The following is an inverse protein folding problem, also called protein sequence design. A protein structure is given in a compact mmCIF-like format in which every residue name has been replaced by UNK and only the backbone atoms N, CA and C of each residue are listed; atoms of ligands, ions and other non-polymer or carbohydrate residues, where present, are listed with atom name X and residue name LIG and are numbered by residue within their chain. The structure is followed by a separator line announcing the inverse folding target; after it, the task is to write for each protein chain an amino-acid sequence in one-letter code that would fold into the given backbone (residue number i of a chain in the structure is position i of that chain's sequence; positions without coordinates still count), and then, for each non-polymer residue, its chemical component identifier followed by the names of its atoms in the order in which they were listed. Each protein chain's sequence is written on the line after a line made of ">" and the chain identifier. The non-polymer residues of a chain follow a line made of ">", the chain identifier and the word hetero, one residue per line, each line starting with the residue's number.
data_IF_369050022403
#
_entry.id   IF_369050022403
#
_cell.length_a   1.000
_cell.length_b   1.000
_cell.length_c   1.000
_cell.angle_alpha   90.00
_cell.angle_beta   90.00
_cell.angle_gamma   90.00
#
_symmetry.space_group_name_H-M   'P 1'
#
loop_
_entity.id
_entity.type
_entity.pdbx_description
1 polymer ?
#
# COMPACT_ATOMS: atom_id res chain seq x y z
N UNK A 1 -6.81 47.03 -13.66
CA UNK A 1 -5.58 45.72 -12.83
C UNK A 1 -6.20 45.16 -12.46
N UNK A 2 -6.88 43.97 -12.51
CA UNK A 2 -7.93 43.03 -11.75
C UNK A 2 -6.86 42.47 -10.56
N UNK A 3 -7.16 42.90 -9.25
CA UNK A 3 -6.63 42.12 -8.69
C UNK A 3 -7.18 41.06 -8.59
N UNK A 4 -5.82 40.06 -8.98
CA UNK A 4 -6.14 38.53 -9.10
C UNK A 4 -6.91 38.03 -7.09
N UNK A 5 -7.95 37.91 -6.94
CA UNK A 5 -8.45 37.49 -5.77
C UNK A 5 -7.61 35.87 -5.32
N UNK A 6 -6.45 35.94 -4.35
CA UNK A 6 -5.81 35.16 -4.18
C UNK A 6 -7.17 34.01 -3.92
N UNK A 7 -7.20 32.86 -4.75
CA UNK A 7 -8.46 31.82 -4.61
C UNK A 7 -8.14 31.20 -3.11
N UNK A 8 -9.03 31.81 -1.99
CA UNK A 8 -8.72 31.09 -0.87
C UNK A 8 -9.20 29.56 -1.16
N UNK A 9 -8.42 28.73 -0.90
CA UNK A 9 -8.22 27.77 -0.69
C UNK A 9 -9.69 26.72 0.26
N UNK A 10 -10.66 26.20 -0.89
CA UNK A 10 -11.88 26.52 -0.08
C UNK A 10 -12.20 25.39 1.01
N UNK A 11 -11.07 24.48 1.49
CA UNK A 11 -11.16 23.91 2.47
C UNK A 11 -10.38 23.86 3.68
N UNK A 12 -9.80 24.82 3.47
CA UNK A 12 -8.50 25.74 4.55
C UNK A 12 -7.42 24.40 4.93
N UNK A 13 -6.51 25.01 5.73
CA UNK A 13 -6.45 24.47 6.65
C UNK A 13 -6.11 22.67 6.98
N UNK A 14 -7.66 22.71 7.09
CA UNK A 14 -7.88 20.98 7.45
C UNK A 14 -8.44 20.28 6.86
N UNK A 15 -8.38 20.75 5.47
CA UNK A 15 -8.66 19.59 4.12
C UNK A 15 -10.25 18.86 4.37
N UNK A 16 -10.61 20.31 4.68
CA UNK A 16 -12.76 19.29 5.08
C UNK A 16 -13.32 20.00 4.24
N UNK A 17 -14.02 19.47 3.26
CA UNK A 17 -15.31 20.08 3.01
C UNK A 17 -16.30 19.75 3.24
N UNK A 18 -17.55 20.18 4.02
CA UNK A 18 -18.95 19.52 4.53
C UNK A 18 -20.00 19.95 3.14
N UNK A 19 -21.15 19.40 2.97
CA UNK A 19 -22.21 19.80 2.58
C UNK A 19 -22.83 20.70 3.22
N UNK A 20 -22.89 20.79 3.96
CA UNK A 20 -23.05 21.71 5.50
C UNK A 20 -22.78 22.11 6.48
N UNK A 21 -21.99 23.51 6.70
CA UNK A 21 -21.54 23.86 7.73
C UNK A 21 -22.70 24.80 8.78
N UNK A 22 -23.78 24.43 8.45
CA UNK A 22 -24.71 24.70 9.88
C UNK A 22 -25.53 23.56 9.89
N UNK A 23 -25.14 22.79 10.86
CA UNK A 23 -25.98 21.40 11.02
C UNK A 23 -27.67 21.41 11.49
N UNK A 24 -28.27 20.76 10.73
CA UNK A 24 -29.94 20.78 11.51
C UNK A 24 -29.96 20.54 12.80
N UNK A 25 -30.41 21.18 14.04
CA UNK A 25 -30.46 20.68 15.59
C UNK A 25 -31.79 19.54 15.69
N UNK A 26 -32.55 19.45 14.86
CA UNK A 26 -33.61 18.33 15.67
C UNK A 26 -33.31 16.73 13.82
N UNK A 27 -34.05 15.71 14.38
CA UNK A 27 -34.13 14.97 13.34
C UNK A 27 -35.45 14.94 12.29
N UNK A 28 -36.56 16.12 13.03
CA UNK A 28 -37.58 16.43 11.83
C UNK A 28 -36.66 17.23 10.73
N UNK A 29 -36.02 18.38 10.44
CA UNK A 29 -34.99 19.38 10.05
C UNK A 29 -34.31 18.01 9.43
N UNK A 30 -33.27 17.77 10.19
CA UNK A 30 -32.52 16.97 9.15
C UNK A 30 -32.96 15.73 8.52
N UNK A 31 -34.50 15.01 8.44
CA UNK A 31 -35.13 14.52 7.34
C UNK A 31 -36.13 15.72 6.16
N UNK A 32 -35.78 16.92 6.30
CA UNK A 32 -36.17 17.32 5.39
C UNK A 32 -35.15 18.25 4.09
N UNK A 33 -33.53 18.06 4.87
CA UNK A 33 -32.38 17.93 3.74
C UNK A 33 -32.40 17.02 3.07
N UNK A 34 -32.52 17.57 1.68
CA UNK A 34 -32.30 16.99 0.04
C UNK A 34 -30.88 15.79 0.17
N UNK A 35 -29.94 16.99 0.73
CA UNK A 35 -28.71 16.88 0.55
C UNK A 35 -27.74 15.95 2.16
N UNK A 36 -27.69 14.94 2.01
CA UNK A 36 -26.99 14.43 3.45
C UNK A 36 -26.23 15.35 4.07
N UNK A 37 -25.92 15.46 5.21
CA UNK A 37 -24.05 16.04 6.02
C UNK A 37 -23.61 14.99 5.37
N UNK A 38 -22.11 15.18 4.87
CA UNK A 38 -21.06 14.39 4.95
C UNK A 38 -20.19 15.50 4.26
N UNK A 39 -19.00 14.87 4.47
CA UNK A 39 -18.13 15.32 4.83
C UNK A 39 -16.71 14.94 3.33
N UNK A 40 -16.05 15.99 2.45
CA UNK A 40 -14.76 15.64 1.75
C UNK A 40 -13.69 15.56 2.68
N UNK A 41 -12.86 14.73 2.98
CA UNK A 41 -11.44 14.72 3.62
C UNK A 41 -10.48 13.93 2.59
N UNK A 42 -9.18 15.17 3.14
CA UNK A 42 -7.90 15.01 2.61
C UNK A 42 -7.09 14.51 3.55
N UNK A 43 -6.55 12.86 4.51
CA UNK A 43 -5.98 13.30 5.39
C UNK A 43 -4.70 13.58 5.24
N UNK A 44 -3.61 13.52 4.35
CA UNK A 44 -2.29 13.08 4.00
C UNK A 44 -2.21 14.88 2.65
N UNK A 45 -3.15 15.68 3.14
CA UNK A 45 -3.13 16.91 2.43
C UNK A 45 -1.66 17.66 2.89
N UNK A 46 -0.49 17.88 2.39
CA UNK A 46 0.20 18.74 2.47
C UNK A 46 -0.18 20.33 2.35
N UNK A 47 0.62 20.99 3.40
CA UNK A 47 0.16 22.61 3.55
C UNK A 47 1.03 22.71 4.61
N UNK A 48 1.72 24.15 4.37
CA UNK A 48 2.89 24.74 5.23
C UNK A 48 2.76 24.72 6.61
N UNK A 49 1.27 25.40 7.35
CA UNK A 49 0.96 26.07 8.14
C UNK A 49 0.44 24.47 9.18
N UNK A 50 0.72 23.16 8.57
CA UNK A 50 0.51 22.38 9.42
C UNK A 50 1.95 21.44 10.24
N UNK A 51 1.77 21.65 11.53
CA UNK A 51 2.93 21.39 12.41
C UNK A 51 3.10 19.95 12.39
N UNK A 52 4.47 19.83 12.69
CA UNK A 52 5.38 18.13 13.03
C UNK A 52 5.25 18.29 14.61
N UNK A 53 4.55 17.34 15.50
CA UNK A 53 4.61 17.63 16.57
C UNK A 53 5.86 16.30 16.86
N UNK A 54 7.13 16.37 17.32
CA UNK A 54 7.77 15.28 17.89
C UNK A 54 7.91 14.51 18.90
N UNK A 55 6.41 14.03 19.51
CA UNK A 55 5.58 13.46 20.60
C UNK A 55 4.64 13.17 20.58
N UNK A 56 4.74 11.74 21.39
CA UNK A 56 2.76 11.22 21.07
C UNK A 56 2.05 11.98 21.65
N UNK A 57 0.72 11.79 20.98
CA UNK A 57 -0.63 12.09 21.24
C UNK A 57 -0.89 12.50 22.74
N UNK A 58 -1.49 13.06 22.91
CA UNK A 58 -2.04 12.86 24.54
C UNK A 58 -3.80 12.07 24.23
N UNK A 59 -3.88 11.27 24.38
CA UNK A 59 -5.35 10.66 24.66
C UNK A 59 -6.41 10.60 25.63
N UNK A 60 -7.27 10.81 25.44
CA UNK A 60 -8.78 10.88 26.29
C UNK A 60 -8.66 9.41 27.14
N UNK A 61 -8.69 8.92 28.49
CA UNK A 61 -8.50 7.62 28.90
C UNK A 61 -10.01 6.90 28.81
N UNK A 62 -10.67 7.54 28.57
CA UNK A 62 -11.99 6.77 28.08
C UNK A 62 -12.30 6.77 26.35
N UNK A 63 -12.57 7.24 25.65
CA UNK A 63 -12.90 7.32 24.16
C UNK A 63 -11.71 7.13 23.34
N UNK A 64 -10.66 7.40 23.58
CA UNK A 64 -9.25 7.37 23.08
C UNK A 64 -9.02 8.98 22.45
N UNK A 65 -9.93 9.57 21.90
CA UNK A 65 -9.97 10.85 21.24
C UNK A 65 -8.72 12.14 21.55
N UNK A 66 -7.50 12.44 20.64
CA UNK A 66 -6.69 13.15 20.87
C UNK A 66 -7.00 14.47 21.91
N UNK A 67 -6.42 15.10 22.42
CA UNK A 67 -6.33 16.03 23.02
C UNK A 67 -6.10 17.46 21.52
N UNK A 68 -7.13 18.66 21.79
CA UNK A 68 -7.31 19.19 20.26
C UNK A 68 -7.90 20.91 21.09
N UNK A 69 -8.15 21.66 20.17
CA UNK A 69 -8.01 23.14 20.44
C UNK A 69 -9.47 23.21 21.13
N UNK A 70 -10.08 21.90 21.21
CA UNK A 70 -11.79 22.21 21.34
C UNK A 70 -12.01 21.97 23.03
N UNK A 71 -10.61 21.01 23.49
CA UNK A 71 -10.95 20.88 24.78
C UNK A 71 -10.76 22.22 26.00
N UNK A 72 -11.67 21.74 27.19
CA UNK A 72 -11.69 22.63 27.93
C UNK A 72 -10.12 22.33 28.63
N UNK A 73 -9.52 23.65 29.41
CA UNK A 73 -8.20 23.07 30.58
C UNK A 73 -8.62 24.23 31.76
N UNK A 74 -8.26 23.09 32.44
CA UNK A 74 -7.80 23.67 33.85
C UNK A 74 -6.79 23.76 34.74
N UNK A 75 -5.91 24.67 34.11
CA UNK A 75 -4.28 24.84 35.02
C UNK A 75 -4.00 24.95 36.02
N UNK A 76 -5.37 24.97 36.93
CA UNK A 76 -4.78 24.74 38.23
C UNK A 76 -4.87 23.50 38.67
N UNK A 77 -5.98 22.26 38.40
CA UNK A 77 -6.05 21.18 38.46
C UNK A 77 -4.64 20.62 37.62
N UNK A 78 -4.68 20.93 37.00
CA UNK A 78 -3.85 20.09 35.66
C UNK A 78 -5.03 19.22 34.67
N UNK A 79 -5.57 19.55 34.37
CA UNK A 79 -6.52 18.67 33.96
C UNK A 79 -7.18 19.37 32.52
N UNK A 80 -7.73 18.37 31.39
CA UNK A 80 -8.37 18.69 30.43
C UNK A 80 -9.46 17.80 30.28
N UNK A 81 -10.30 18.61 29.69
CA UNK A 81 -11.88 17.55 29.34
C UNK A 81 -12.01 17.09 28.24
N UNK A 82 -12.72 16.55 27.95
CA UNK A 82 -12.46 16.41 26.64
C UNK A 82 -13.85 16.29 25.67
N UNK A 83 -14.02 17.09 24.45
CA UNK A 83 -15.17 17.35 23.66
C UNK A 83 -16.14 16.45 23.37
N UNK A 84 -15.90 15.23 23.36
CA UNK A 84 -16.69 14.41 22.89
C UNK A 84 -17.15 13.55 23.93
N UNK A 85 -16.79 12.92 25.28
CA UNK A 85 -17.46 12.27 26.16
C UNK A 85 -17.10 12.94 27.29
N UNK A 86 -16.67 14.42 27.84
CA UNK A 86 -16.19 15.01 29.28
C UNK A 86 -15.92 14.77 30.02
N UNK A 87 -15.05 13.61 29.81
CA UNK A 87 -14.18 12.70 30.95
C UNK A 87 -12.59 13.78 30.91
N UNK A 88 -12.57 13.54 32.64
CA UNK A 88 -11.49 14.84 32.84
C UNK A 88 -10.47 13.64 32.91
N UNK A 89 -8.96 14.46 32.22
CA UNK A 89 -8.00 13.75 32.00
C UNK A 89 -6.80 14.50 32.56
N UNK A 90 -5.82 13.87 33.90
CA UNK A 90 -4.69 14.66 34.22
C UNK A 90 -3.83 14.89 32.76
N UNK A 91 -3.19 16.01 33.19
CA UNK A 91 -1.82 15.99 32.30
C UNK A 91 -0.57 14.85 32.68
N UNK A 92 0.11 14.28 31.77
CA UNK A 92 0.98 13.66 32.14
C UNK A 92 2.43 14.93 32.74
N UNK A 93 3.42 14.19 33.48
CA UNK A 93 4.66 14.89 34.30
C UNK A 93 4.94 16.27 33.45
N UNK A 94 4.94 15.53 31.72
CA UNK A 94 5.93 16.29 30.27
C UNK A 94 5.31 17.53 30.25
N UNK A 95 4.11 17.59 30.83
CA UNK A 95 3.01 19.05 30.62
C UNK A 95 2.66 19.90 32.17
N UNK A 96 3.97 19.17 32.73
CA UNK A 96 4.00 20.26 34.32
C UNK A 96 4.33 21.73 34.18
N UNK A 97 4.74 22.27 33.12
CA UNK A 97 4.52 23.49 33.00
C UNK A 97 3.66 24.51 31.67
N UNK A 98 2.47 23.36 32.04
CA UNK A 98 1.46 23.81 31.06
C UNK A 98 0.54 25.33 32.29
N UNK A 99 0.75 26.04 31.05
CA UNK A 99 -0.39 27.58 31.92
C UNK A 99 -0.65 28.16 30.55
N UNK A 100 -1.97 29.39 30.99
CA UNK A 100 -2.58 30.18 30.09
C UNK A 100 -1.45 30.75 29.27
N UNK A 101 -0.32 31.29 29.72
CA UNK A 101 1.00 31.69 28.13
C UNK A 101 1.56 30.60 28.01
N UNK A 102 1.87 29.31 28.23
CA UNK A 102 2.62 28.25 27.72
C UNK A 102 1.40 27.13 27.83
N UNK A 103 1.05 27.19 26.96
CA UNK A 103 0.72 25.89 25.94
C UNK A 103 1.12 25.00 25.21
N UNK A 104 0.56 23.37 25.02
CA UNK A 104 1.35 22.83 24.00
C UNK A 104 0.25 22.89 22.56
N UNK A 105 1.22 22.77 21.56
CA UNK A 105 0.75 22.72 20.50
C UNK A 105 -0.51 23.10 19.93
N UNK A 106 -0.86 21.69 19.80
CA UNK A 106 -2.43 20.92 19.96
C UNK A 106 -3.56 21.67 20.85
N UNK A 107 -3.21 22.68 21.63
CA UNK A 107 -4.37 23.33 21.90
C UNK A 107 -4.57 24.61 21.23
N UNK A 108 -3.46 25.61 20.51
CA UNK A 108 -3.67 26.88 19.56
C UNK A 108 -4.65 26.33 18.69
N UNK A 109 -5.87 27.40 18.50
CA UNK A 109 -6.92 27.52 17.74
C UNK A 109 -6.61 27.54 15.84
N UNK A 110 -5.35 27.96 16.01
CA UNK A 110 -4.42 27.90 14.69
C UNK A 110 -4.37 26.64 14.18
N UNK A 111 -3.81 25.60 15.31
CA UNK A 111 -3.74 24.19 14.99
C UNK A 111 -4.82 23.44 15.58
N UNK A 112 -5.94 23.45 14.52
CA UNK A 112 -6.63 22.23 14.42
C UNK A 112 -6.54 20.98 13.74
N UNK A 113 -5.45 21.28 12.49
CA UNK A 113 -4.89 20.23 12.49
C UNK A 113 -3.49 19.92 12.35
N UNK A 114 -2.78 18.71 13.13
CA UNK A 114 -1.53 18.76 13.40
C UNK A 114 -1.14 16.98 12.61
N UNK A 115 0.69 17.01 12.62
CA UNK A 115 0.85 16.01 12.10
C UNK A 115 1.86 15.43 13.26
N UNK A 116 1.72 14.41 13.89
CA UNK A 116 2.06 13.56 14.97
C UNK A 116 4.01 12.55 14.16
N UNK A 117 4.79 13.08 14.31
CA UNK A 117 6.27 12.14 14.52
C UNK A 117 5.91 11.29 15.26
N UNK A 118 5.96 10.13 15.21
CA UNK A 118 6.49 9.28 16.80
C UNK A 118 7.46 8.24 16.21
N UNK A 119 8.85 8.77 16.77
CA UNK A 119 9.61 7.96 16.72
C UNK A 119 9.69 6.80 17.00
N UNK A 120 10.58 5.95 15.71
CA UNK A 120 10.63 4.16 15.94
C UNK A 120 11.15 3.48 17.27
N UNK A 121 11.22 4.45 17.90
CA UNK A 121 11.90 3.51 19.22
C UNK A 121 11.20 3.86 20.24
N UNK A 122 9.99 4.51 19.96
CA UNK A 122 8.62 4.46 21.16
C UNK A 122 7.96 3.24 20.99
N UNK A 123 7.85 2.70 19.49
CA UNK A 123 7.12 1.58 19.04
C UNK A 123 7.88 0.95 18.08
N UNK A 124 8.64 -0.03 18.43
CA UNK A 124 9.34 -1.09 18.03
C UNK A 124 9.08 -1.69 17.54
N UNK A 125 7.59 -1.99 17.09
CA UNK A 125 6.66 -2.78 15.93
C UNK A 125 6.24 -2.86 14.33
N UNK A 126 6.52 -0.72 14.63
CA UNK A 126 5.85 -0.26 13.38
C UNK A 126 7.19 0.08 12.83
N UNK A 127 8.29 -0.16 13.27
CA UNK A 127 9.60 1.29 12.39
C UNK A 127 10.58 0.63 11.91
N UNK A 128 10.52 -0.89 11.51
CA UNK A 128 11.58 -1.36 11.08
C UNK A 128 11.10 -1.87 9.20
N UNK A 129 9.88 -1.87 8.91
CA UNK A 129 9.52 -2.75 7.40
C UNK A 129 9.64 -1.95 6.43
N UNK A 130 10.96 -2.11 5.90
CA UNK A 130 11.06 -1.44 4.49
C UNK A 130 9.92 -1.92 3.28
N UNK A 131 9.57 -1.52 2.47
CA UNK A 131 8.42 -1.02 1.82
C UNK A 131 9.03 -2.34 0.68
N UNK A 132 7.96 -2.56 0.45
CA UNK A 132 8.39 -3.62 -0.59
C UNK A 132 7.47 -3.41 -2.10
N UNK A 133 7.96 -3.59 -3.21
CA UNK A 133 7.54 -2.91 -4.30
C UNK A 133 7.71 -4.57 -5.43
N UNK A 134 6.58 -5.42 -6.15
CA UNK A 134 6.75 -6.24 -6.95
C UNK A 134 5.86 -5.68 -8.32
N UNK A 135 7.46 -5.51 -9.17
CA UNK A 135 6.38 -5.59 -10.23
C UNK A 135 5.93 -6.80 -11.30
N UNK A 136 5.33 -6.57 -11.72
CA UNK A 136 4.70 -7.72 -12.73
C UNK A 136 4.11 -7.13 -14.26
N UNK A 137 5.53 -8.01 -15.13
CA UNK A 137 5.67 -7.71 -16.44
C UNK A 137 5.50 -8.48 -17.36
N UNK A 138 4.06 -7.61 -18.43
CA UNK A 138 3.84 -9.07 -19.12
C UNK A 138 4.53 -8.93 -20.36
N UNK A 139 4.51 -10.17 -20.71
CA UNK A 139 5.61 -10.43 -22.32
C UNK A 139 4.54 -10.73 -23.24
N UNK A 140 3.17 -10.64 -23.46
CA UNK A 140 2.70 -10.76 -24.33
C UNK A 140 2.24 -9.50 -25.21
N UNK A 141 3.31 -8.77 -25.57
CA UNK A 141 2.70 -7.60 -26.34
C UNK A 141 4.23 -7.53 -27.54
N UNK A 142 4.12 -6.27 -27.93
CA UNK A 142 5.15 -6.14 -29.16
C UNK A 142 6.84 -5.59 -28.35
N UNK A 143 7.66 -6.21 -29.56
CA UNK A 143 8.77 -5.99 -28.96
C UNK A 143 9.41 -4.53 -28.61
N UNK A 144 8.69 -3.68 -29.28
CA UNK A 144 9.18 -2.91 -29.31
C UNK A 144 8.62 -1.98 -27.55
N UNK A 145 7.59 -2.00 -27.23
CA UNK A 145 6.59 -1.67 -26.22
C UNK A 145 7.14 -2.37 -24.50
N UNK A 146 7.28 -3.79 -25.16
CA UNK A 146 8.17 -4.36 -24.72
C UNK A 146 9.51 -3.71 -23.92
N UNK A 147 10.62 -3.44 -24.56
CA UNK A 147 11.92 -2.23 -24.72
C UNK A 147 11.27 -0.97 -23.66
N UNK A 148 10.33 -0.29 -24.52
CA UNK A 148 9.50 0.57 -23.17
C UNK A 148 9.36 0.41 -22.42
N UNK A 149 8.87 -0.50 -21.82
CA UNK A 149 8.30 -1.64 -20.22
C UNK A 149 9.21 -1.92 -19.83
N UNK A 150 10.71 -2.39 -20.00
CA UNK A 150 11.80 -2.47 -19.58
C UNK A 150 12.30 -1.22 -19.40
N UNK A 151 12.35 -0.30 -19.59
CA UNK A 151 13.39 1.20 -19.49
C UNK A 151 12.54 1.78 -18.51
N UNK A 152 11.26 1.58 -18.65
CA UNK A 152 10.23 2.61 -17.51
C UNK A 152 10.56 1.55 -16.17
N UNK A 153 10.47 0.38 -16.09
CA UNK A 153 10.85 -0.20 -15.00
C UNK A 153 12.19 0.05 -13.96
N UNK A 154 13.44 -0.30 -15.21
CA UNK A 154 14.37 0.89 -14.67
C UNK A 154 14.64 1.47 -13.97
N UNK A 155 14.01 2.63 -14.36
CA UNK A 155 14.20 4.25 -14.27
C UNK A 155 13.02 4.00 -12.84
N UNK A 156 12.22 3.80 -12.92
CA UNK A 156 11.19 3.51 -11.07
C UNK A 156 12.24 2.99 -10.27
N UNK A 157 12.51 1.43 -10.65
CA UNK A 157 13.55 1.40 -9.38
C UNK A 157 14.70 2.27 -8.81
N UNK A 158 15.23 2.75 -9.94
CA UNK A 158 16.47 4.00 -9.36
C UNK A 158 15.15 5.03 -8.78
N UNK A 159 13.68 5.38 -8.99
CA UNK A 159 13.51 6.25 -7.90
C UNK A 159 13.34 5.74 -6.60
N UNK A 160 13.68 4.51 -6.42
CA UNK A 160 13.36 3.91 -4.89
C UNK A 160 14.39 4.18 -3.65
N UNK A 161 13.67 3.92 -2.46
CA UNK A 161 14.64 4.10 -1.29
C UNK A 161 15.44 2.86 -1.76
N UNK A 162 16.89 2.96 -0.91
CA UNK A 162 18.01 1.89 -1.26
C UNK A 162 17.33 0.78 -0.50
N UNK A 163 16.85 0.62 0.65
CA UNK A 163 16.43 -0.52 2.10
C UNK A 163 15.16 -0.88 1.17
N UNK A 164 14.05 -0.63 -0.07
CA UNK A 164 13.00 -1.07 0.02
C UNK A 164 13.22 -2.17 -1.06
N UNK A 165 12.20 -3.24 -0.77
CA UNK A 165 12.72 -4.82 -0.95
C UNK A 165 12.19 -4.38 -2.61
N UNK A 166 12.67 -5.13 -3.47
CA UNK A 166 11.71 -5.24 -5.09
C UNK A 166 12.26 -6.81 -5.42
N UNK A 167 10.89 -7.18 -6.23
CA UNK A 167 10.69 -8.23 -6.85
C UNK A 167 10.31 -8.15 -7.82
N UNK A 168 10.28 -9.42 -8.47
CA UNK A 168 9.95 -9.33 -10.53
C UNK A 168 9.32 -10.46 -10.79
N UNK A 169 8.08 -10.41 -10.97
CA UNK A 169 7.25 -11.72 -11.95
C UNK A 169 7.09 -11.04 -13.44
N UNK A 170 7.34 -11.94 -14.09
CA UNK A 170 7.11 -11.92 -15.56
C UNK A 170 5.79 -12.69 -15.98
N UNK A 171 4.77 -12.67 -16.91
CA UNK A 171 3.61 -13.41 -17.14
C UNK A 171 3.48 -13.49 -18.87
N UNK A 172 2.97 -14.28 -19.48
CA UNK A 172 2.39 -14.66 -20.41
C UNK A 172 1.68 -15.26 -20.82
N UNK A 173 1.42 -16.59 -21.30
CA UNK A 173 0.74 -17.77 -21.09
C UNK A 173 0.95 -18.18 -19.79
N UNK A 174 2.04 -17.95 -19.28
CA UNK A 174 2.39 -18.66 -17.94
C UNK A 174 3.00 -17.66 -16.91
N UNK A 175 3.09 -18.00 -15.64
CA UNK A 175 3.47 -16.83 -14.39
C UNK A 175 5.22 -17.69 -13.96
N UNK A 176 5.92 -16.86 -14.26
CA UNK A 176 6.97 -16.52 -14.11
C UNK A 176 7.71 -15.90 -12.71
N UNK A 177 7.95 -16.21 -11.29
CA UNK A 177 8.20 -15.57 -10.43
C UNK A 177 10.04 -15.59 -10.39
N UNK A 178 10.79 -14.67 -10.53
CA UNK A 178 12.19 -14.78 -10.68
C UNK A 178 13.25 -14.57 -9.29
N UNK A 179 13.85 -15.50 -9.30
CA UNK A 179 14.67 -15.45 -8.26
C UNK A 179 16.11 -14.94 -8.07
N UNK A 180 16.04 -13.27 -7.39
CA UNK A 180 17.13 -12.78 -7.79
C UNK A 180 17.81 -12.62 -6.59
N UNK A 181 18.01 -13.39 -5.58
CA UNK A 181 18.78 -13.72 -4.83
C UNK A 181 20.01 -14.12 -4.83
N UNK A 182 20.18 -15.41 -6.09
CA UNK A 182 20.59 -15.99 -6.63
C UNK A 182 21.54 -15.53 -7.51
N UNK A 183 22.87 -15.13 -7.69
CA UNK A 183 23.42 -14.12 -8.24
C UNK A 183 24.59 -15.38 -9.53
N UNK A 184 24.70 -16.54 -9.27
CA UNK A 184 25.41 -17.19 -10.13
C UNK A 184 24.31 -17.71 -10.93
N UNK A 185 23.42 -17.90 -11.43
CA UNK A 185 22.75 -18.21 -12.22
C UNK A 185 21.24 -17.42 -11.89
N UNK A 186 20.18 -17.15 -13.37
CA UNK A 186 18.72 -16.97 -13.22
C UNK A 186 18.18 -18.20 -12.76
N UNK A 187 17.35 -18.23 -12.08
CA UNK A 187 16.22 -19.10 -11.54
C UNK A 187 14.94 -18.79 -11.36
N UNK A 188 14.17 -19.25 -11.98
CA UNK A 188 12.87 -18.74 -12.50
C UNK A 188 11.16 -20.20 -11.98
N UNK A 189 10.44 -19.74 -11.44
CA UNK A 189 9.33 -20.38 -11.01
C UNK A 189 8.28 -20.79 -11.90
N UNK A 190 7.92 -21.52 -12.23
CA UNK A 190 6.74 -21.47 -13.62
C UNK A 190 5.34 -22.28 -12.51
N UNK A 191 4.70 -21.04 -13.18
CA UNK A 191 3.35 -21.28 -12.62
C UNK A 191 2.34 -21.59 -14.16
N UNK A 192 1.35 -22.58 -13.85
CA UNK A 192 0.50 -22.68 -14.84
C UNK A 192 -0.33 -21.17 -15.25
N UNK A 193 -0.67 -20.57 -16.14
CA UNK A 193 -1.86 -19.41 -15.99
C UNK A 193 -3.65 -20.21 -16.28
N UNK A 194 -3.33 -21.28 -16.44
CA UNK A 194 -4.84 -21.80 -16.73
C UNK A 194 -5.60 -21.91 -14.96
N UNK A 195 -4.43 -22.04 -14.27
CA UNK A 195 -4.97 -22.49 -12.88
C UNK A 195 -5.02 -21.75 -11.82
N UNK A 196 -6.21 -21.46 -11.26
CA UNK A 196 -5.86 -20.74 -9.96
C UNK A 196 -5.19 -21.39 -9.04
N UNK A 197 -4.58 -20.56 -8.60
CA UNK A 197 -3.93 -20.57 -6.84
C UNK A 197 -4.07 -20.09 -5.60
N UNK A 198 -4.07 -20.86 -4.88
CA UNK A 198 -4.27 -20.13 -3.42
C UNK A 198 -3.02 -19.53 -3.15
N UNK A 199 -2.91 -18.60 -2.41
CA UNK A 199 -1.85 -17.88 -1.15
C UNK A 199 -0.86 -19.12 -0.25
N UNK A 200 -1.86 -19.75 -0.09
CA UNK A 200 -1.13 -20.70 0.65
C UNK A 200 -0.21 -21.99 -0.11
N UNK A 201 -0.82 -22.17 -1.79
CA UNK A 201 -0.39 -22.79 -2.67
C UNK A 201 0.64 -22.69 -3.16
N UNK A 202 1.06 -21.21 -3.78
CA UNK A 202 1.95 -20.24 -3.90
C UNK A 202 3.15 -20.16 -3.35
N UNK A 203 2.87 -19.82 -1.78
CA UNK A 203 3.96 -19.83 -0.56
C UNK A 203 4.49 -21.08 -0.83
N UNK A 204 4.06 -22.70 -0.17
CA UNK A 204 4.58 -24.01 -0.83
C UNK A 204 5.18 -24.14 -1.51
N UNK A 205 5.09 -23.84 -3.11
CA UNK A 205 5.43 -23.84 -4.02
C UNK A 205 6.93 -23.44 -4.30
N UNK A 206 6.22 -21.51 -4.15
CA UNK A 206 7.93 -21.10 -3.57
C UNK A 206 8.95 -21.47 -2.67
N UNK A 207 8.60 -22.37 -1.84
CA UNK A 207 9.40 -22.94 -0.34
C UNK A 207 9.22 -22.00 0.63
N UNK A 208 8.24 -20.77 0.50
CA UNK A 208 8.07 -20.16 1.53
C UNK A 208 6.82 -20.25 2.14
N UNK A 209 6.02 -21.90 2.44
CA UNK A 209 5.07 -21.85 3.26
C UNK A 209 6.21 -22.53 4.90
N UNK A 210 5.24 -22.67 5.66
CA UNK A 210 5.39 -22.17 7.11
C UNK A 210 6.57 -23.91 7.16
N UNK A 211 7.61 -23.35 7.31
CA UNK A 211 9.05 -24.74 8.01
C UNK A 211 8.53 -25.06 8.74
N UNK A 212 7.71 -24.68 10.15
CA UNK A 212 7.56 -25.41 11.46
C UNK A 212 7.13 -26.63 10.99
N UNK A 213 6.88 -27.35 10.39
CA UNK A 213 5.68 -28.38 10.03
C UNK A 213 6.44 -29.34 9.50
N UNK A 214 7.60 -29.43 8.34
CA UNK A 214 8.18 -30.54 7.90
C UNK A 214 9.68 -31.21 7.37
N UNK A 215 9.89 -30.84 8.78
CA UNK A 215 11.16 -31.75 9.55
C UNK A 215 10.62 -33.42 9.59
N UNK A 216 10.47 -34.16 8.90
CA UNK A 216 10.75 -35.41 9.03
C UNK A 216 11.74 -36.18 9.54
N UNK A 217 12.35 -36.44 10.51
CA UNK A 217 13.52 -37.42 10.73
C UNK A 217 14.25 -37.28 11.84
N UNK A 218 14.02 -37.58 13.44
CA UNK A 218 14.59 -37.65 14.23
C UNK A 218 15.89 -36.31 15.39
N UNK A 219 14.80 -36.56 16.43
CA UNK A 219 15.63 -36.64 17.51
C UNK A 219 14.89 -35.50 18.63
N UNK A 220 14.47 -35.94 19.90
CA UNK A 220 13.81 -35.77 21.07
C UNK A 220 14.25 -34.10 21.50
N UNK A 221 12.82 -33.62 22.12
CA UNK A 221 12.89 -33.00 22.84
C UNK A 221 12.45 -31.16 22.95
N UNK A 222 11.33 -30.88 23.66
CA UNK A 222 11.49 -29.97 24.27
C UNK A 222 11.51 -28.21 23.77
N UNK A 223 10.53 -27.27 23.77
CA UNK A 223 9.85 -26.11 24.12
C UNK A 223 8.70 -25.54 23.02
N UNK A 224 7.87 -25.33 24.26
CA UNK A 224 6.29 -24.24 23.44
C UNK A 224 7.43 -23.04 23.51
N UNK A 225 7.45 -22.28 22.44
CA UNK A 225 7.80 -20.86 22.22
C UNK A 225 7.20 -20.09 20.74
N UNK A 226 6.39 -19.57 20.78
CA UNK A 226 5.97 -18.96 20.16
C UNK A 226 6.73 -17.40 19.82
N UNK A 227 7.38 -17.96 18.87
CA UNK A 227 8.63 -16.41 18.53
C UNK A 227 7.64 -15.73 17.11
N UNK A 228 7.25 -15.00 17.21
CA UNK A 228 6.95 -14.06 16.12
C UNK A 228 8.19 -13.38 16.46
N UNK A 229 8.29 -12.71 14.48
CA UNK A 229 9.26 -11.91 14.65
C UNK A 229 10.09 -12.14 13.29
N UNK A 230 10.42 -13.66 13.35
CA UNK A 230 11.97 -13.25 12.58
C UNK A 230 11.05 -13.27 10.97
N UNK A 231 11.57 -12.54 9.51
CA UNK A 231 11.20 -12.72 8.45
C UNK A 231 11.11 -13.60 7.77
N UNK A 232 10.34 -14.40 7.04
CA UNK A 232 10.96 -15.82 6.61
C UNK A 232 12.45 -15.36 5.66
N UNK A 233 13.19 -16.41 6.28
CA UNK A 233 14.71 -16.21 5.26
C UNK A 233 14.38 -16.43 4.13
N UNK A 234 13.62 -17.33 3.49
CA UNK A 234 12.92 -17.18 2.21
C UNK A 234 12.87 -16.39 1.10
N UNK A 235 12.05 -16.05 2.04
CA UNK A 235 11.55 -14.14 0.98
C UNK A 235 12.80 -13.42 0.85
N UNK A 236 13.55 -13.03 0.78
CA UNK A 236 14.67 -12.49 0.85
C UNK A 236 15.23 -13.23 -0.64
N UNK A 237 15.27 -14.57 -1.13
CA UNK A 237 15.74 -14.89 -2.26
C UNK A 237 15.05 -14.44 -3.85
N UNK A 238 13.38 -13.76 -3.62
CA UNK A 238 12.48 -13.71 -4.34
C UNK A 238 12.92 -11.95 -4.19
N UNK A 239 12.53 -11.02 -2.33
CA UNK A 239 12.57 -10.25 -2.59
C UNK A 239 14.34 -9.34 -2.09
N UNK A 240 14.84 -8.45 -2.79
CA UNK A 240 16.01 -7.96 -2.49
C UNK A 240 16.05 -6.61 -2.44
N UNK A 241 16.62 -5.84 -1.41
CA UNK A 241 16.77 -4.74 -1.46
C UNK A 241 17.19 -3.64 -2.41
N UNK A 242 16.49 -2.42 -3.00
CA UNK A 242 16.78 -1.99 -4.38
C UNK A 242 18.28 -1.54 -4.55
N UNK A 243 19.29 -1.09 -4.13
CA UNK A 243 20.52 -0.86 -3.81
C UNK A 243 21.03 -2.46 -4.09
N UNK A 244 21.06 -3.79 -3.78
CA UNK A 244 21.43 -4.93 -4.19
C UNK A 244 21.20 -6.00 -5.56
N UNK A 245 19.89 -5.32 -5.96
CA UNK A 245 19.18 -6.34 -7.04
C UNK A 245 19.73 -5.00 -8.69
N UNK A 246 19.89 -4.13 -8.09
CA UNK A 246 19.88 -3.24 -9.37
C UNK A 246 20.51 -3.87 -10.45
N UNK A 247 21.39 -4.26 -10.92
CA UNK A 247 22.65 -5.18 -11.58
C UNK A 247 21.98 -6.38 -12.39
N UNK A 248 21.07 -7.39 -11.12
CA UNK A 248 21.18 -8.42 -11.12
C UNK A 248 19.76 -8.12 -12.39
N UNK A 249 18.40 -7.26 -12.12
CA UNK A 249 17.22 -6.92 -12.36
C UNK A 249 17.04 -6.15 -14.12
N UNK A 250 18.65 -5.65 -14.33
CA UNK A 250 18.92 -4.81 -15.38
C UNK A 250 19.16 -6.18 -16.10
N UNK A 251 19.96 -6.91 -15.88
CA UNK A 251 20.43 -8.24 -16.83
C UNK A 251 19.30 -9.15 -17.12
N UNK A 252 18.77 -9.48 -16.05
CA UNK A 252 17.54 -10.39 -16.17
C UNK A 252 16.21 -9.62 -17.36
N UNK A 253 16.06 -8.36 -17.42
CA UNK A 253 15.33 -7.55 -17.99
C UNK A 253 15.56 -7.91 -19.51
N UNK A 254 17.53 -7.55 -19.78
CA UNK A 254 17.73 -7.56 -20.68
C UNK A 254 17.54 -8.71 -21.67
N UNK A 255 17.57 -10.08 -21.09
CA UNK A 255 17.25 -11.14 -21.00
C UNK A 255 16.07 -11.87 -21.61
N UNK A 256 14.90 -10.72 -21.08
CA UNK A 256 13.52 -11.26 -21.19
C UNK A 256 13.17 -11.08 -22.31
N UNK A 257 12.85 -11.88 -22.99
CA UNK A 257 11.49 -11.58 -24.67
C UNK A 257 10.45 -11.88 -24.45
N UNK A 258 9.87 -11.44 -25.27
CA UNK A 258 8.13 -11.59 -25.89
C UNK A 258 8.17 -12.99 -25.37
N UNK A 259 6.33 -13.59 -24.92
CA UNK A 259 6.10 -14.69 -24.96
C UNK A 259 5.60 -15.66 -26.05
N UNK A 260 6.64 -16.79 -26.26
CA UNK A 260 7.04 -17.43 -27.64
C UNK A 260 6.17 -17.80 -27.74
N UNK A 261 4.86 -18.26 -26.89
CA UNK A 261 3.82 -19.22 -27.18
C UNK A 261 3.26 -19.11 -28.97
N UNK A 262 3.20 -19.77 -29.71
CA UNK A 262 2.18 -19.40 -30.88
C UNK A 262 0.87 -18.89 -30.60
N UNK A 263 0.59 -18.01 -31.43
CA UNK A 263 -0.71 -17.19 -31.53
C UNK A 263 -1.57 -17.81 -33.03
N UNK A 264 -2.67 -18.29 -32.57
CA UNK A 264 -3.06 -18.41 -34.00
C UNK A 264 -3.65 -17.04 -34.71
N UNK A 265 -3.48 -17.19 -36.21
CA UNK A 265 -4.46 -16.76 -36.41
C UNK A 265 -5.97 -16.06 -36.37
N UNK A 266 -5.92 -14.55 -36.08
CA UNK A 266 -6.97 -14.61 -35.52
C UNK A 266 -7.88 -14.77 -34.44
N UNK A 267 -6.75 -15.44 -33.21
CA UNK A 267 -6.89 -15.17 -31.74
C UNK A 267 -5.90 -14.16 -31.32
N UNK A 268 -6.16 -13.51 -30.11
CA UNK A 268 -5.14 -13.21 -29.13
C UNK A 268 -4.45 -13.72 -28.52
N UNK A 269 -3.21 -13.57 -27.80
CA UNK A 269 -2.30 -14.11 -27.28
C UNK A 269 -2.85 -14.77 -25.45
N UNK A 270 -2.43 -15.67 -25.51
CA UNK A 270 -2.89 -16.24 -23.92
C UNK A 270 -2.33 -15.49 -23.17
N UNK A 271 -3.06 -15.15 -22.19
CA UNK A 271 -2.67 -13.82 -20.93
C UNK A 271 -3.37 -14.47 -19.63
N UNK A 272 -2.21 -14.89 -18.65
CA UNK A 272 -2.78 -15.45 -17.21
C UNK A 272 -2.78 -14.19 -16.12
N UNK A 273 -3.35 -12.39 -16.87
CA UNK A 273 -3.12 -11.38 -15.57
C UNK A 273 -3.62 -11.91 -14.44
N UNK A 274 -5.05 -12.31 -13.98
CA UNK A 274 -5.15 -13.16 -12.73
C UNK A 274 -4.22 -13.72 -12.45
N UNK A 275 -3.86 -14.71 -12.62
CA UNK A 275 -3.12 -15.40 -12.17
C UNK A 275 -1.78 -14.61 -11.24
N UNK A 276 -1.64 -14.21 -12.55
CA UNK A 276 0.11 -13.29 -12.29
C UNK A 276 -0.05 -12.31 -10.78
N UNK A 277 -1.03 -11.40 -10.96
CA UNK A 277 -1.89 -10.77 -9.94
C UNK A 277 -1.77 -11.94 -8.28
N UNK A 278 -2.08 -12.68 -8.79
CA UNK A 278 -2.56 -13.47 -7.49
C UNK A 278 -1.19 -14.44 -7.05
N UNK A 279 -0.13 -14.81 -7.55
CA UNK A 279 0.80 -14.89 -7.50
C UNK A 279 1.98 -13.84 -7.22
N UNK A 280 1.95 -12.90 -7.13
CA UNK A 280 2.09 -11.40 -6.55
C UNK A 280 1.66 -11.16 -5.49
N UNK A 281 0.73 -11.30 -5.09
CA UNK A 281 -0.18 -11.24 -4.23
C UNK A 281 0.41 -11.98 -2.97
N UNK A 282 0.37 -13.78 -3.54
CA UNK A 282 0.89 -14.53 -2.52
C UNK A 282 2.42 -14.20 -2.04
N UNK A 283 3.27 -14.03 -3.03
CA UNK A 283 4.46 -13.20 -2.58
C UNK A 283 4.75 -12.10 -1.81
N UNK A 284 3.96 -11.39 -1.80
CA UNK A 284 3.62 -9.84 -0.68
C UNK A 284 3.06 -10.27 0.30
N UNK A 285 2.50 -11.40 0.33
CA UNK A 285 1.59 -11.87 1.49
C UNK A 285 2.40 -12.80 2.35
N UNK A 286 3.58 -13.17 2.02
CA UNK A 286 5.00 -13.96 2.96
C UNK A 286 5.52 -13.13 3.92
N UNK A 287 5.60 -11.78 3.45
CA UNK A 287 6.45 -10.30 3.93
C UNK A 287 5.54 -10.68 5.22
N UNK A 288 5.81 -9.20 6.14
CA UNK A 288 5.90 -9.32 7.73
C UNK A 288 4.90 -8.61 7.87
N UNK A 289 3.68 -8.91 8.80
CA UNK A 289 2.53 -8.21 8.64
C UNK A 289 2.78 -6.63 8.99
N UNK A 290 2.00 -6.10 8.25
CA UNK A 290 1.94 -4.48 8.59
C UNK A 290 3.40 -3.44 7.71
N UNK A 291 3.58 -4.73 7.20
CA UNK A 291 4.78 -4.44 5.47
C UNK A 291 3.73 -3.38 4.85
N UNK A 292 4.37 -2.71 4.16
CA UNK A 292 3.70 -1.37 3.09
C UNK A 292 4.05 -2.54 1.74
N UNK A 293 3.08 -2.27 1.34
CA UNK A 293 3.59 -2.90 -0.57
C UNK A 293 3.07 -2.73 -1.35
N UNK A 294 3.32 -2.41 -2.42
CA UNK A 294 2.54 -2.16 -3.72
C UNK A 294 3.25 -3.47 -5.08
N UNK A 295 1.86 -3.53 -5.39
CA UNK A 295 2.02 -4.37 -6.73
C UNK A 295 2.24 -3.99 -7.69
N UNK A 296 2.89 -3.18 -8.61
CA UNK A 296 3.25 -2.67 -9.84
C UNK A 296 2.71 -3.35 -10.87
N UNK A 297 1.61 -3.56 -11.56
CA UNK A 297 1.77 -4.33 -13.25
C UNK A 297 1.23 -3.57 -14.22
N UNK A 298 1.94 -4.11 -15.18
CA UNK A 298 2.71 -3.00 -16.61
C UNK A 298 1.76 -4.18 -17.52
N UNK A 299 0.10 -4.00 -18.14
CA UNK A 299 -0.23 -4.77 -19.00
C UNK A 299 -0.63 -3.50 -20.14
N UNK A 300 -0.28 -5.30 -21.20
CA UNK A 300 -0.69 -4.27 -22.45
C UNK A 300 -1.46 -4.61 -23.25
N UNK A 301 -2.97 -4.73 -22.76
CA UNK A 301 -3.86 -6.07 -22.85
C UNK A 301 -4.63 -6.48 -21.59
N UNK A 302 -5.96 -7.02 -23.26
CA UNK A 302 -6.89 -7.66 -21.95
C UNK A 302 -6.17 -9.43 -21.46
N UNK A 303 -6.95 -9.82 -20.04
CA UNK A 303 -6.67 -11.31 -19.54
C UNK A 303 -7.22 -12.18 -20.40
N UNK A 304 -6.65 -13.04 -20.76
CA UNK A 304 -7.55 -14.39 -21.85
C UNK A 304 -7.48 -15.48 -21.30
N UNK A 305 -6.96 -15.98 -20.34
CA UNK A 305 -6.59 -17.27 -19.93
C UNK A 305 -6.57 -17.30 -18.29
N UNK A 306 -7.44 -18.09 -17.43
CA UNK A 306 -7.06 -18.48 -16.27
C UNK A 306 -8.54 -17.14 -15.59
N UNK A 307 -8.26 -17.13 -14.08
CA UNK A 307 -8.98 -16.38 -13.44
C UNK A 307 -9.16 -15.38 -14.02
N UNK A 308 -10.21 -13.88 -13.93
CA UNK A 308 -10.02 -12.88 -14.12
C UNK A 308 -10.17 -13.12 -15.88
N UNK A 309 -10.58 -14.12 -16.42
CA UNK A 309 -11.00 -13.64 -17.97
C UNK A 309 -11.97 -12.95 -18.03
N UNK A 310 -11.49 -11.45 -18.84
CA UNK A 310 -12.42 -10.31 -19.06
C UNK A 310 -13.07 -10.57 -20.96
N UNK A 311 -11.94 -11.51 -21.57
CA UNK A 311 -12.52 -11.51 -23.17
C UNK A 311 -12.30 -12.95 -23.43
N UNK A 312 -12.93 -13.07 -24.78
CA UNK A 312 -12.64 -14.34 -25.30
C UNK A 312 -11.20 -14.28 -26.08
N UNK A 313 -10.70 -15.58 -26.23
CA UNK A 313 -9.34 -15.56 -26.67
C UNK A 313 -9.60 -15.41 -28.45
N UNK A 314 -10.64 -15.49 -29.42
CA UNK A 314 -10.90 -15.12 -30.36
C UNK A 314 -11.54 -13.73 -30.94
N UNK A 315 -10.79 -12.99 -32.03
CA UNK A 315 -11.34 -11.82 -32.27
C UNK A 315 -12.34 -12.01 -32.92
N UNK A 316 -13.32 -11.22 -32.23
CA UNK A 316 -14.50 -11.03 -33.24
C UNK A 316 -14.71 -10.00 -33.41
N UNK A 317 -14.66 -9.71 -34.91
CA UNK A 317 -14.97 -8.81 -35.79
C UNK A 317 -16.37 -8.59 -35.82
N UNK A 318 -16.71 -7.25 -35.06
CA UNK A 318 -18.42 -7.11 -35.25
C UNK A 318 -18.09 -6.09 -36.47
N UNK A 319 -18.22 -6.80 -37.46
CA UNK A 319 -18.80 -6.14 -38.98
C UNK A 319 -20.21 -5.35 -38.16
N UNK A 320 -19.98 -4.07 -37.78
CA UNK A 320 -21.12 -2.98 -37.53
C UNK A 320 -21.84 -2.60 -38.74
N UNK A 321 -22.84 -3.56 -40.08
CA UNK A 321 -23.29 -3.23 -40.63
C UNK A 321 -23.62 -1.82 -40.66
N UNK A 322 -23.24 -0.65 -41.29
CA UNK A 322 -24.41 0.36 -41.36
C UNK A 322 -25.71 0.12 -41.86
N UNK A 323 -26.74 0.17 -40.86
CA UNK A 323 -28.01 -0.26 -41.76
C UNK A 323 -28.15 1.06 -42.57
N UNK A 324 -27.72 0.76 -43.90
CA UNK A 324 -28.51 1.41 -45.18
C UNK A 324 -29.74 1.26 -44.74
N UNK A 325 -30.50 2.94 -45.09
CA UNK A 325 -32.04 3.18 -44.66
C UNK A 325 -32.46 3.20 -46.49
#
# INVERSE_FOLDING_TARGET
>A
MSTEMAQTDPEGIDGVRMTWNAWPRTKVEASKCVIPIAASISPIRPHPDIPTLRYPPLRCKTCSSILNPFCRVDFTAHIWICPFCFQRNHFPPSYSQISETNVPAELYLQFSTIQYQIDAHTQPQLGSASPVFVFVLDTCMLEEELGFAKSALIRAIGLLPDHAMVGLVSFGTQVQVHELGFSDMSKVYVFRGSKELSKDQVLDQLGLGNVAGRRTGAAQGFQKGAQAGVPNPGVSRFLLPASECEYTLVSLLDELCTDQWPVPPGNRALRCTGVALSVAAGLVGACLPGTGARIIAMVGGPCTEGPGVTFMKQLVFYLIYPYAQ
#
